data_IF_323176864947
#
_entry.id   IF_323176864947
#
_cell.length_a   1.000
_cell.length_b   1.000
_cell.length_c   1.000
_cell.angle_alpha   90.00
_cell.angle_beta   90.00
_cell.angle_gamma   90.00
#
_symmetry.space_group_name_H-M   'P 1'
#
loop_
_entity.id
_entity.type
_entity.pdbx_description
1 polymer ?
#
# COMPACT_ATOMS: atom_id res chain seq x y z
N UNK A 1 -12.51 5.26 -7.33
CA UNK A 1 -12.43 4.59 -6.15
C UNK A 1 -11.85 5.75 -5.23
N UNK A 2 -12.23 6.16 -3.75
CA UNK A 2 -11.78 6.65 -2.85
C UNK A 2 -11.02 5.72 -1.90
N UNK A 3 -9.60 6.29 -1.71
CA UNK A 3 -9.02 5.80 -0.99
C UNK A 3 -8.78 6.79 0.42
N UNK A 4 -7.84 5.92 1.63
CA UNK A 4 -7.54 6.89 2.84
C UNK A 4 -6.73 6.55 3.45
N UNK A 5 -5.87 7.07 3.50
CA UNK A 5 -4.44 7.50 4.16
C UNK A 5 -4.26 6.50 5.65
N UNK A 6 -3.61 5.86 5.85
CA UNK A 6 -3.70 5.05 7.07
C UNK A 6 -2.13 5.42 8.08
N UNK A 7 -1.96 6.41 8.80
CA UNK A 7 -1.11 7.02 9.13
C UNK A 7 -0.33 5.67 10.51
N UNK A 8 -0.87 5.05 10.62
CA UNK A 8 -0.59 4.15 11.60
C UNK A 8 -0.42 2.54 11.20
N UNK A 9 1.11 2.33 10.55
CA UNK A 9 1.81 0.32 10.63
C UNK A 9 0.99 -0.68 10.97
N UNK A 10 0.71 -0.61 12.36
CA UNK A 10 0.04 -1.76 12.82
C UNK A 10 -1.50 -1.42 12.34
N UNK A 11 -2.01 -0.38 12.40
CA UNK A 11 -3.59 -0.21 11.52
C UNK A 11 -3.38 -0.85 9.95
N UNK A 12 -2.85 -0.94 9.52
CA UNK A 12 -1.87 -1.38 8.08
C UNK A 12 -2.23 -2.99 8.39
N UNK A 13 -1.43 -3.32 9.12
CA UNK A 13 -1.20 -4.79 9.57
C UNK A 13 -2.66 -5.40 9.42
N UNK A 14 -3.58 -4.65 10.52
CA UNK A 14 -4.50 -4.75 11.04
C UNK A 14 -5.86 -5.14 9.43
N UNK A 15 -5.88 -4.03 8.90
CA UNK A 15 -6.11 -4.16 7.53
C UNK A 15 -5.83 -5.92 6.66
N UNK A 16 -5.05 -6.10 6.41
CA UNK A 16 -4.19 -6.55 5.59
C UNK A 16 -4.08 -8.02 6.12
N UNK A 17 -4.59 -8.63 7.60
CA UNK A 17 -5.23 -9.65 7.92
C UNK A 17 -6.62 -9.87 7.92
N UNK A 18 -7.59 -8.81 7.62
CA UNK A 18 -9.24 -8.97 7.00
C UNK A 18 -8.58 -9.16 5.60
N UNK A 19 -7.49 -9.42 4.54
CA UNK A 19 -8.00 -9.76 3.31
C UNK A 19 -8.50 -11.05 3.21
N UNK A 20 -9.49 -11.38 2.68
CA UNK A 20 -10.16 -12.57 2.70
C UNK A 20 -9.29 -13.33 1.00
N UNK A 21 -9.87 -14.29 0.41
CA UNK A 21 -10.05 -14.62 -1.02
C UNK A 21 -10.33 -13.90 -1.98
N UNK A 22 -9.51 -14.11 -2.93
CA UNK A 22 -9.96 -13.93 -4.80
C UNK A 22 -8.07 -13.58 -4.71
N UNK A 23 -7.92 -13.38 -6.34
CA UNK A 23 -6.98 -13.19 -7.32
C UNK A 23 -6.17 -11.44 -7.36
N UNK A 24 -5.52 -11.44 -6.41
CA UNK A 24 -4.64 -10.32 -6.36
C UNK A 24 -3.70 -9.93 -7.47
N UNK A 25 -3.66 -8.38 -7.69
CA UNK A 25 -2.59 -8.06 -8.85
C UNK A 25 -1.82 -6.93 -7.52
N UNK A 26 -0.41 -7.07 -7.82
CA UNK A 26 0.80 -5.65 -7.42
C UNK A 26 1.59 -5.50 -9.04
N UNK A 27 1.18 -4.13 -8.89
CA UNK A 27 1.78 -3.51 -10.20
C UNK A 27 2.88 -2.51 -9.36
N UNK A 28 4.11 -2.84 -9.85
CA UNK A 28 5.52 -2.13 -9.62
C UNK A 28 6.15 -1.50 -10.78
N UNK A 29 6.28 -0.51 -11.41
CA UNK A 29 7.14 0.02 -12.51
C UNK A 29 6.91 -0.56 -13.77
N UNK A 30 5.16 -0.42 -13.80
CA UNK A 30 4.69 -0.92 -15.63
C UNK A 30 4.81 -2.47 -15.29
N UNK A 31 4.83 -3.21 -14.18
CA UNK A 31 5.45 -5.04 -14.29
C UNK A 31 4.06 -5.16 -13.36
N UNK A 32 3.49 -6.48 -13.66
CA UNK A 32 2.03 -6.72 -12.99
C UNK A 32 2.45 -8.27 -12.53
N UNK A 33 2.02 -8.51 -11.65
CA UNK A 33 2.20 -9.91 -10.77
C UNK A 33 1.00 -10.46 -10.09
N UNK A 34 0.51 -11.62 -10.57
CA UNK A 34 -0.93 -12.17 -9.38
C UNK A 34 -0.44 -12.90 -8.38
N UNK A 35 -1.45 -13.01 -7.25
CA UNK A 35 -1.18 -13.47 -6.19
C UNK A 35 -2.24 -14.10 -5.71
N UNK A 36 -2.56 -15.10 -4.90
CA UNK A 36 -3.54 -15.33 -3.99
C UNK A 36 -3.26 -14.64 -2.90
N UNK A 37 -4.79 -14.64 -1.62
CA UNK A 37 -4.93 -14.05 -0.60
C UNK A 37 -3.90 -14.18 0.14
N UNK A 38 -2.94 -15.09 0.60
CA UNK A 38 -1.58 -15.28 1.61
C UNK A 38 -0.52 -14.58 0.77
N UNK A 39 -0.61 -15.20 -0.87
CA UNK A 39 0.76 -14.10 -0.86
C UNK A 39 0.57 -12.57 -1.53
N UNK A 40 -0.57 -12.30 -1.15
CA UNK A 40 -0.53 -10.77 -1.42
C UNK A 40 -0.45 -10.38 0.47
N UNK A 41 -1.13 -10.64 0.99
CA UNK A 41 -0.33 -10.51 2.74
C UNK A 41 0.46 -10.15 3.15
N UNK A 42 1.69 -11.62 2.35
CA UNK A 42 3.20 -11.33 2.68
C UNK A 42 3.54 -10.60 2.24
N UNK A 43 3.28 -10.03 0.87
CA UNK A 43 4.40 -8.51 0.07
C UNK A 43 3.18 -7.83 1.10
N UNK A 44 2.35 -7.35 1.04
CA UNK A 44 1.50 -6.22 1.89
C UNK A 44 2.66 -6.47 3.18
N UNK A 45 3.03 -7.04 3.62
CA UNK A 45 3.72 -7.16 5.36
C UNK A 45 4.68 -6.51 5.45
N UNK A 46 5.73 -7.44 4.40
CA UNK A 46 6.74 -6.58 3.46
C UNK A 46 7.36 -5.39 3.34
N UNK A 47 6.03 -5.12 2.65
CA UNK A 47 6.10 -3.05 2.19
C UNK A 47 5.84 -2.34 3.36
N UNK A 48 4.76 -3.19 4.75
CA UNK A 48 4.97 -2.37 5.77
C UNK A 48 5.87 -2.21 6.92
N UNK A 49 6.72 -3.28 6.66
CA UNK A 49 8.53 -3.34 7.46
C UNK A 49 9.17 -2.51 6.97
N UNK A 50 9.24 -2.78 5.49
CA UNK A 50 10.06 -1.31 4.76
C UNK A 50 9.97 -0.01 5.15
N UNK A 51 8.45 0.57 5.07
CA UNK A 51 8.54 1.98 5.60
C UNK A 51 8.71 1.84 6.99
N UNK A 52 8.07 1.05 7.96
CA UNK A 52 8.61 0.69 9.09
C UNK A 52 10.31 1.77 9.21
N UNK A 53 11.10 0.65 8.90
CA UNK A 53 12.40 0.74 8.73
C UNK A 53 12.76 2.15 8.28
N UNK A 54 12.06 2.34 6.81
CA UNK A 54 12.36 3.93 6.67
C UNK A 54 12.07 5.34 7.47
N UNK A 55 10.60 5.17 8.16
CA UNK A 55 10.40 5.85 9.47
C UNK A 55 11.86 6.31 10.67
N UNK A 56 12.02 4.67 11.31
CA UNK A 56 12.92 4.49 12.25
C UNK A 56 14.80 5.00 11.73
N UNK A 57 14.82 4.93 10.40
CA UNK A 57 16.49 5.19 9.81
C UNK A 57 16.57 6.69 9.71
N UNK A 58 14.73 7.42 9.29
CA UNK A 58 15.03 8.89 8.78
C UNK A 58 14.28 9.52 10.26
N UNK A 59 15.09 10.58 10.96
CA UNK A 59 14.98 11.39 12.03
C UNK A 59 14.09 12.28 11.84
N UNK A 60 14.06 12.87 10.53
CA UNK A 60 13.22 13.99 10.01
C UNK A 60 12.08 13.54 9.68
N UNK A 61 11.79 12.09 9.57
CA UNK A 61 10.44 12.18 8.93
C UNK A 61 9.49 11.94 9.74
N UNK A 62 8.53 12.78 9.88
CA UNK A 62 7.40 12.72 11.29
C UNK A 62 6.51 11.47 11.14
N UNK A 63 6.44 10.78 12.12
CA UNK A 63 5.64 9.25 12.53
C UNK A 63 4.76 9.18 11.86
N UNK A 64 3.66 10.55 11.79
CA UNK A 64 2.33 10.40 11.08
C UNK A 64 2.56 10.70 9.79
N UNK A 65 3.78 10.65 9.31
CA UNK A 65 4.05 10.80 7.69
C UNK A 65 2.88 9.35 7.35
N UNK A 66 2.38 9.53 5.85
CA UNK A 66 1.30 8.31 5.62
C UNK A 66 2.05 7.89 4.07
N UNK A 67 1.91 6.43 4.45
CA UNK A 67 2.60 5.84 2.76
C UNK A 67 1.58 4.87 2.79
N UNK A 68 0.53 4.66 3.25
CA UNK A 68 -0.04 3.54 3.02
C UNK A 68 -1.68 3.83 2.66
N UNK A 69 -2.01 4.05 1.44
CA UNK A 69 -3.53 3.95 1.16
C UNK A 69 -4.26 2.70 0.62
N UNK A 70 -5.57 2.65 1.95
CA UNK A 70 -6.47 1.70 1.28
C UNK A 70 -7.68 1.87 1.29
N UNK A 71 -8.23 1.42 0.25
CA UNK A 71 -9.79 1.45 -0.67
C UNK A 71 -10.85 0.64 0.90
N UNK A 72 -11.42 1.73 1.39
CA UNK A 72 -12.68 0.95 2.31
C UNK A 72 -11.87 0.12 3.45
N UNK A 73 -11.53 0.48 4.37
CA UNK A 73 -10.65 -0.09 5.53
C UNK A 73 -11.48 -1.17 5.80
N UNK A 74 -12.57 -1.50 5.73
CA UNK A 74 -13.27 -2.44 6.44
C UNK A 74 -13.40 -4.09 5.31
N UNK A 75 -13.44 -3.49 4.35
CA UNK A 75 -13.38 -4.32 3.25
C UNK A 75 -12.28 -3.92 2.11
N UNK A 76 -10.84 -4.39 2.45
CA UNK A 76 -9.78 -3.89 1.52
C UNK A 76 -9.72 -4.38 0.32
N UNK A 77 -10.25 -3.47 -0.82
CA UNK A 77 -10.00 -4.38 -2.30
C UNK A 77 -8.99 -3.80 -2.85
N UNK A 78 -8.58 -2.69 -2.85
CA UNK A 78 -6.82 -1.98 -3.31
C UNK A 78 -5.98 -1.17 -2.69
N UNK A 79 -4.77 -1.11 -2.39
CA UNK A 79 -3.56 -0.66 -1.84
C UNK A 79 -3.15 0.26 -2.27
N UNK A 80 -2.55 1.59 -2.48
CA UNK A 80 -1.70 2.22 -2.83
C UNK A 80 -0.44 2.68 -1.74
N UNK A 81 1.24 2.38 -2.28
CA UNK A 81 1.89 2.33 -1.54
C UNK A 81 2.76 3.09 -2.44
N UNK A 82 3.76 4.17 -1.29
CA UNK A 82 4.23 5.33 -1.56
C UNK A 82 5.60 4.93 -0.98
N UNK A 83 6.86 5.48 -1.63
CA UNK A 83 7.90 5.11 -1.21
C UNK A 83 8.48 7.07 -0.75
N UNK A 84 9.90 7.03 -0.38
CA UNK A 84 10.65 8.47 -0.12
C UNK A 84 10.56 9.08 -1.00
N UNK A 85 10.41 8.77 -2.35
CA UNK A 85 11.00 9.70 -3.65
C UNK A 85 9.29 10.40 -3.41
N UNK A 86 8.34 9.91 -2.85
CA UNK A 86 7.28 10.67 -2.84
C UNK A 86 6.99 11.51 -1.96
N UNK A 87 7.90 11.64 -1.44
CA UNK A 87 8.17 13.16 -0.52
C UNK A 87 8.23 14.47 -0.67
N UNK A 88 8.74 14.34 -1.82
CA UNK A 88 9.40 15.27 -2.65
C UNK A 88 7.86 16.56 -2.67
N UNK A 89 8.17 18.15 -2.55
CA UNK A 89 7.33 19.02 -3.03
C UNK A 89 6.89 19.17 -4.59
N UNK A 90 6.45 18.11 -5.29
CA UNK A 90 5.54 18.12 -6.23
C UNK A 90 4.19 18.40 -5.96
N UNK A 91 3.49 19.03 -6.43
CA UNK A 91 2.37 19.21 -6.92
C UNK A 91 1.72 18.49 -7.23
N UNK A 92 2.23 17.24 -7.87
CA UNK A 92 1.31 15.64 -8.02
C UNK A 92 2.14 14.95 -7.65
N UNK A 93 1.38 14.65 -6.46
CA UNK A 93 1.78 12.50 -5.75
C UNK A 93 2.54 11.77 -7.19
N UNK A 94 3.95 11.70 -7.13
CA UNK A 94 4.01 10.57 -8.21
C UNK A 94 3.36 9.36 -8.27
N UNK A 95 3.10 8.42 -9.34
CA UNK A 95 2.35 7.70 -9.17
C UNK A 95 2.48 6.20 -8.16
N UNK A 96 2.05 6.02 -7.27
CA UNK A 96 1.91 5.14 -5.78
C UNK A 96 3.44 4.06 -6.28
N UNK A 97 4.36 4.06 -5.59
CA UNK A 97 5.24 2.79 -6.48
C UNK A 97 4.08 1.44 -6.44
N UNK A 98 3.61 1.71 -5.73
CA UNK A 98 3.43 0.00 -5.76
C UNK A 98 2.22 0.34 -5.38
N UNK A 99 1.28 -0.57 -6.45
CA UNK A 99 -0.41 -0.39 -6.80
C UNK A 99 -1.01 -2.31 -6.04
N UNK A 100 -1.74 -2.28 -5.16
CA UNK A 100 -1.95 -3.55 -5.39
C UNK A 100 -3.64 -3.40 -5.50
N UNK A 101 -4.25 -4.69 -6.06
CA UNK A 101 -6.04 -4.35 -6.34
C UNK A 101 -6.70 -5.99 -6.47
N UNK A 102 -7.41 -5.87 -6.14
CA UNK A 102 -8.36 -7.30 -6.92
C UNK A 102 -8.27 -6.90 -8.62
N UNK A 103 -7.97 -8.80 -8.86
CA UNK A 103 -7.84 -8.20 -10.34
C UNK A 103 -9.13 -8.09 -11.16
N UNK A 104 -10.00 -7.95 -10.57
CA UNK A 104 -11.43 -7.72 -11.06
C UNK A 104 -11.50 -6.00 -11.34
N UNK A 105 -11.02 -5.30 -10.08
CA UNK A 105 -10.49 -4.04 -10.75
C UNK A 105 -8.89 -3.57 -11.42
N UNK A 106 -8.59 -3.92 -12.11
CA UNK A 106 -8.22 -4.02 -13.18
C UNK A 106 -8.62 -2.62 -14.54
N UNK A 107 -7.51 -1.43 -14.27
CA UNK A 107 -7.96 -0.37 -14.79
C UNK A 107 -8.65 0.16 -14.26
N UNK A 108 -8.91 0.43 -12.87
CA UNK A 108 -9.57 1.00 -12.17
C UNK A 108 -9.17 2.12 -10.60
N UNK A 109 -8.02 1.49 -10.69
CA UNK A 109 -6.83 1.87 -9.65
C UNK A 109 -6.19 2.77 -9.79
#
# INVERSE_FOLDING_TARGET
MRFYGIPSEDRVLEIIEGIKDGVWVLEEDGKTQSFDAEGIKERLRELVYMVKGWKEQNKHLPTGTVFFFVSTPDNPQAFKVYDLSSLGCSTKLDPARWKVYKKELLGQV
#
